data_IF_651959038883
#
_entry.id   IF_651959038883
#
_cell.length_a   1.000
_cell.length_b   1.000
_cell.length_c   1.000
_cell.angle_alpha   90.00
_cell.angle_beta   90.00
_cell.angle_gamma   90.00
#
_symmetry.space_group_name_H-M   'P 1'
#
loop_
_entity.id
_entity.type
_entity.pdbx_description
1 polymer ?
#
# COMPACT_ATOMS: atom_id res chain seq x y z
N UNK A 1 -3.25 4.77 -2.06
CA UNK A 1 -4.23 3.38 -2.66
C UNK A 1 -4.50 3.04 -1.44
N UNK A 2 -5.18 2.29 -1.81
CA UNK A 2 -6.08 1.35 -0.09
C UNK A 2 -5.70 0.14 -0.37
N UNK A 3 -5.05 -0.38 1.28
CA UNK A 3 -5.04 -1.57 1.21
C UNK A 3 -5.22 -2.68 1.05
N UNK A 4 -7.21 -2.72 0.83
CA UNK A 4 -7.85 -3.26 0.22
C UNK A 4 -8.10 -3.57 -1.51
N UNK A 5 -7.82 -2.60 -2.18
CA UNK A 5 -7.12 -2.66 -3.76
C UNK A 5 -6.59 -3.47 -3.89
N UNK A 6 -5.26 -3.24 -3.11
CA UNK A 6 -4.15 -3.85 -3.30
C UNK A 6 -4.58 -5.30 -2.74
N UNK A 7 -4.92 -5.78 -1.54
CA UNK A 7 -5.03 -7.16 -1.13
C UNK A 7 -6.34 -7.90 -2.30
N UNK A 8 -7.09 -7.43 -3.22
CA UNK A 8 -7.92 -7.80 -3.85
C UNK A 8 -7.42 -8.16 -5.23
N UNK A 9 -5.74 -7.20 -5.54
CA UNK A 9 -5.43 -7.16 -6.71
C UNK A 9 -4.16 -8.60 -6.80
N UNK A 10 -3.59 -9.20 -5.50
CA UNK A 10 -3.11 -9.70 -5.19
C UNK A 10 -3.73 -10.75 -4.69
N UNK A 11 -4.59 -10.80 -3.96
CA UNK A 11 -5.65 -11.87 -3.68
C UNK A 11 -5.62 -12.12 -2.03
N UNK A 12 -4.27 -12.01 -1.86
CA UNK A 12 -4.00 -12.26 -0.52
C UNK A 12 -3.04 -11.72 -0.32
N UNK A 13 -2.98 -11.65 1.28
CA UNK A 13 -2.20 -10.65 2.30
C UNK A 13 -0.66 -10.84 2.38
N UNK A 14 -0.59 -12.48 2.02
CA UNK A 14 1.10 -12.65 1.98
C UNK A 14 1.31 -12.86 0.64
N UNK A 15 0.49 -12.56 -0.57
CA UNK A 15 1.20 -12.37 -1.86
C UNK A 15 1.36 -10.43 -2.22
N UNK A 16 0.53 -9.83 -1.38
CA UNK A 16 0.66 -8.48 -1.26
C UNK A 16 1.64 -8.15 -0.24
N UNK A 17 2.25 -8.93 1.23
CA UNK A 17 3.52 -8.77 1.62
C UNK A 17 4.97 -8.90 0.81
N UNK A 18 4.97 -9.74 0.17
CA UNK A 18 5.66 -10.28 -0.71
C UNK A 18 5.80 -9.12 -1.83
N UNK A 19 5.40 -8.56 -2.67
CA UNK A 19 5.36 -7.88 -3.45
C UNK A 19 6.14 -6.69 -2.86
N UNK A 20 5.36 -6.02 -1.77
CA UNK A 20 5.78 -4.65 -1.12
C UNK A 20 7.07 -5.04 -0.55
N UNK A 21 7.87 -6.53 -0.50
CA UNK A 21 9.10 -6.68 0.28
C UNK A 21 9.04 -6.37 1.38
N UNK A 22 7.72 -6.99 2.44
CA UNK A 22 7.70 -7.07 3.39
C UNK A 22 7.06 -8.44 4.19
N UNK A 23 7.32 -8.53 5.56
CA UNK A 23 6.61 -9.64 6.71
C UNK A 23 5.17 -9.20 6.42
N UNK A 24 4.18 -10.30 5.81
CA UNK A 24 3.09 -10.52 6.25
C UNK A 24 2.23 -9.58 7.59
N UNK A 25 2.85 -10.17 8.92
CA UNK A 25 2.38 -8.92 9.65
C UNK A 25 2.84 -7.27 9.73
N UNK A 26 3.88 -6.81 8.69
CA UNK A 26 3.73 -5.52 8.24
C UNK A 26 2.73 -5.04 7.80
N UNK A 27 1.85 -6.00 6.71
CA UNK A 27 1.05 -5.57 6.09
C UNK A 27 -0.34 -5.52 7.25
N UNK A 28 -0.61 -6.49 7.88
CA UNK A 28 -1.69 -6.14 8.83
C UNK A 28 -1.59 -4.45 10.03
N UNK A 29 -0.44 -4.42 10.10
CA UNK A 29 -0.49 -3.02 10.85
C UNK A 29 -0.14 -1.49 10.03
N UNK A 30 -0.38 -2.19 8.71
CA UNK A 30 -0.63 -0.76 8.16
C UNK A 30 -2.42 -0.71 8.07
N UNK A 31 -2.87 0.68 7.75
CA UNK A 31 -4.14 1.30 7.97
C UNK A 31 -4.85 1.01 6.83
N UNK A 32 -5.90 2.07 6.45
CA UNK A 32 -6.47 1.64 5.73
C UNK A 32 -5.55 1.74 4.30
N UNK A 33 -4.73 3.04 4.22
CA UNK A 33 -3.80 3.42 3.27
C UNK A 33 -2.83 2.38 3.29
N UNK A 34 -1.89 2.04 2.14
CA UNK A 34 -0.54 1.25 2.06
C UNK A 34 0.42 2.27 2.30
N UNK A 35 1.36 2.85 3.06
CA UNK A 35 2.28 3.68 3.38
C UNK A 35 2.73 3.88 1.81
N UNK A 36 3.29 5.04 1.87
CA UNK A 36 3.87 5.50 0.37
C UNK A 36 5.52 4.75 0.36
N UNK A 37 6.56 4.36 0.81
CA UNK A 37 7.11 3.71 0.50
C UNK A 37 7.04 1.89 0.05
N UNK A 38 6.25 1.92 0.38
CA UNK A 38 5.24 0.31 -0.07
C UNK A 38 4.58 0.54 -1.69
N UNK A 39 3.69 1.44 -1.20
CA UNK A 39 2.23 1.82 -2.12
C UNK A 39 3.56 1.93 -3.81
N UNK A 40 4.66 2.81 -3.52
CA UNK A 40 5.49 2.32 -4.84
C UNK A 40 6.23 1.28 -5.51
N UNK A 41 6.38 0.36 -4.34
CA UNK A 41 7.00 -1.02 -4.60
C UNK A 41 5.64 -1.94 -5.86
N UNK A 42 4.57 -1.88 -4.76
CA UNK A 42 3.69 -2.37 -4.95
C UNK A 42 2.98 -1.97 -6.54
N UNK A 43 2.99 -0.89 -6.87
CA UNK A 43 2.52 -0.63 -8.38
C UNK A 43 3.91 -1.20 -9.29
N UNK A 44 4.90 -0.70 -8.77
CA UNK A 44 5.90 -1.64 -10.09
C UNK A 44 5.61 -2.89 -9.60
N UNK A 45 5.75 -3.53 -8.73
CA UNK A 45 5.41 -5.02 -8.56
C UNK A 45 3.76 -5.65 -9.25
N UNK A 46 2.98 -4.47 -9.46
CA UNK A 46 1.29 -4.92 -10.20
C UNK A 46 2.12 -3.84 -11.87
N UNK A 47 2.56 -4.01 -11.78
CA UNK A 47 3.21 -3.27 -13.48
C UNK A 47 2.52 -1.70 -13.75
N UNK A 48 2.14 -0.90 -12.97
CA UNK A 48 1.35 -0.30 -13.50
C UNK A 48 -0.67 -0.08 -13.02
N UNK A 49 -0.61 -1.09 -12.32
CA UNK A 49 -2.19 -2.01 -12.68
C UNK A 49 -2.61 -1.07 -10.85
N UNK A 50 -1.48 -1.27 -9.65
CA UNK A 50 -1.88 -0.15 -8.46
C UNK A 50 -1.88 1.05 -8.97
N UNK A 51 -1.90 1.85 -8.70
CA UNK A 51 -1.93 3.52 -9.12
C UNK A 51 -1.68 3.84 -7.67
N UNK A 52 -0.01 4.66 -7.21
CA UNK A 52 0.34 5.11 -6.50
C UNK A 52 0.13 6.62 -6.78
N UNK A 53 -0.57 7.31 -5.95
CA UNK A 53 -0.87 8.87 -6.33
C UNK A 53 0.46 9.44 -4.97
N UNK A 54 1.15 10.46 -5.28
CA UNK A 54 1.81 10.76 -4.27
C UNK A 54 0.73 11.88 -3.39
N UNK A 55 -0.43 12.24 -4.38
CA UNK A 55 -1.60 13.50 -3.99
C UNK A 55 -2.20 13.07 -2.69
N UNK A 56 -2.26 11.39 -2.75
CA UNK A 56 -2.94 10.77 -1.93
C UNK A 56 -2.24 10.91 -0.32
N UNK A 57 -0.87 11.06 -0.46
CA UNK A 57 -0.33 10.93 0.70
C UNK A 57 0.25 12.47 1.38
N UNK A 58 0.51 13.24 0.25
CA UNK A 58 1.20 14.23 0.15
C UNK A 58 0.22 15.09 1.53
N UNK A 59 -1.80 15.01 1.37
CA UNK A 59 -2.30 15.50 2.31
C UNK A 59 -1.05 15.20 3.86
N UNK A 60 -0.85 16.37 4.38
CA UNK A 60 -0.60 16.92 5.59
C UNK A 60 -1.17 15.64 6.32
N UNK A 61 -1.12 14.73 7.22
CA UNK A 61 -1.89 14.05 8.80
C UNK A 61 -1.59 15.58 9.11
N UNK A 62 -2.73 16.40 9.27
CA UNK A 62 -2.63 17.82 9.65
C UNK A 62 -2.74 17.17 11.33
N UNK A 63 -2.28 18.12 12.31
CA UNK A 63 -1.76 17.58 13.42
C UNK A 63 -3.67 18.23 13.82
N UNK A 64 -4.22 17.00 14.69
CA UNK A 64 -5.30 17.18 15.14
C UNK A 64 -5.15 18.62 15.86
N UNK A 65 -6.19 19.62 15.81
CA UNK A 65 -6.11 21.00 16.49
C UNK A 65 -6.80 20.75 17.68
#
# INVERSE_FOLDING_TARGET
>A
MLKKDAIQYFGTKSALAKAAGVKPPSVSAWGDLVPEKRAVRLEKASNGELHYDPIDYDKPIAPAQ
#
